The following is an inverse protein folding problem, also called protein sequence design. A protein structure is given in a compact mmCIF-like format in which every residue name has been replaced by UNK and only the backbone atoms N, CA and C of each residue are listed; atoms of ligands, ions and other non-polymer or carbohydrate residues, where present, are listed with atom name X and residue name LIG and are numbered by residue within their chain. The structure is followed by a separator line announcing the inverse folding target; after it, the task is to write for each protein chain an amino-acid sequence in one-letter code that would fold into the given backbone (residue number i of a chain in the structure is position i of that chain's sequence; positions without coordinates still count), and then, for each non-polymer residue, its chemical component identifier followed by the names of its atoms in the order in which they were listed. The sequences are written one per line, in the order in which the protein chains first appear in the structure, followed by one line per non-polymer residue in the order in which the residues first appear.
data_IF_091150773351
#
_entry.id   IF_091150773351
#
_cell.length_a   1.000
_cell.length_b   1.000
_cell.length_c   1.000
_cell.angle_alpha   90.00
_cell.angle_beta   90.00
_cell.angle_gamma   90.00
#
_symmetry.space_group_name_H-M   'P 1'
#
loop_
_entity.id
_entity.type
_entity.pdbx_description
1 polymer ?
#
# COMPACT_ATOMS: atom_id res chain seq x y z
N UNK A 1 -33.81 -31.56 -9.32
CA UNK A 1 -32.67 -32.54 -9.17
C UNK A 1 -31.00 -32.02 -9.42
N UNK A 2 -30.79 -31.66 -7.79
CA UNK A 2 -29.02 -31.27 -8.51
C UNK A 2 -28.35 -32.19 -8.39
N UNK A 3 -27.43 -32.26 -9.93
CA UNK A 3 -27.00 -33.43 -10.20
C UNK A 3 -25.64 -33.44 -9.89
N UNK A 4 -25.27 -32.47 -9.52
CA UNK A 4 -23.98 -32.62 -8.58
C UNK A 4 -23.89 -32.17 -7.01
N UNK A 5 -23.28 -32.64 -6.30
CA UNK A 5 -22.80 -32.21 -4.91
C UNK A 5 -22.32 -31.11 -4.93
N UNK A 6 -22.41 -30.16 -4.03
CA UNK A 6 -21.87 -29.05 -3.77
C UNK A 6 -20.95 -29.22 -3.43
N UNK A 7 -19.73 -28.62 -3.81
CA UNK A 7 -18.47 -28.58 -3.23
C UNK A 7 -18.54 -28.32 -1.54
N UNK A 8 -18.10 -28.95 -0.57
CA UNK A 8 -17.90 -27.96 0.95
C UNK A 8 -16.75 -26.89 0.60
N UNK A 9 -16.48 -25.81 -0.54
CA UNK A 9 -15.38 -25.40 -0.47
C UNK A 9 -15.33 -24.03 1.05
N UNK A 10 -16.77 -23.65 1.63
CA UNK A 10 -16.65 -22.83 2.74
C UNK A 10 -16.28 -23.71 4.03
N UNK A 11 -16.26 -24.73 3.90
CA UNK A 11 -16.32 -25.79 5.14
C UNK A 11 -14.34 -25.96 4.79
N UNK A 12 -13.86 -25.98 4.49
CA UNK A 12 -12.20 -26.12 3.59
C UNK A 12 -11.62 -24.72 3.89
N UNK A 13 -12.23 -23.16 3.48
CA UNK A 13 -11.55 -22.43 3.54
C UNK A 13 -11.62 -21.90 5.63
N UNK A 14 -13.22 -22.14 6.06
CA UNK A 14 -13.15 -21.73 7.76
C UNK A 14 -11.98 -22.96 8.19
N UNK A 15 -11.75 -24.26 7.86
CA UNK A 15 -10.75 -24.78 8.85
C UNK A 15 -9.90 -24.31 8.72
N UNK A 16 -8.97 -23.81 7.27
CA UNK A 16 -7.48 -23.15 6.74
C UNK A 16 -8.00 -21.98 7.54
N UNK A 17 -8.70 -21.03 7.79
CA UNK A 17 -8.41 -20.01 8.18
C UNK A 17 -8.72 -19.84 9.83
N UNK A 18 -9.23 -21.15 10.60
CA UNK A 18 -9.00 -21.57 12.06
C UNK A 18 -7.84 -21.79 12.46
N UNK A 19 -7.23 -22.27 11.73
CA UNK A 19 -5.92 -23.33 11.91
C UNK A 19 -5.25 -22.35 11.75
N UNK A 20 -4.72 -21.37 10.56
CA UNK A 20 -4.43 -20.13 10.90
C UNK A 20 -4.44 -19.12 12.13
N UNK A 21 -5.53 -19.10 12.69
CA UNK A 21 -5.46 -18.24 13.78
C UNK A 21 -5.33 -18.57 15.12
N UNK A 22 -5.88 -20.42 15.13
CA UNK A 22 -4.59 -20.54 16.27
C UNK A 22 -3.36 -20.98 16.56
N UNK A 23 -3.18 -21.26 15.40
CA UNK A 23 -1.40 -21.96 15.15
C UNK A 23 -0.54 -20.07 14.91
N UNK A 24 -1.32 -19.73 14.19
CA UNK A 24 -0.20 -18.11 13.80
C UNK A 24 -0.61 -17.18 14.74
N UNK A 25 -1.54 -16.98 15.43
CA UNK A 25 -1.91 -16.08 16.92
C UNK A 25 -0.96 -14.92 17.09
N UNK A 26 0.32 -15.56 17.80
CA UNK A 26 0.97 -14.94 17.95
C UNK A 26 2.02 -13.77 17.03
N UNK A 27 1.62 -14.62 15.82
CA UNK A 27 2.60 -13.77 14.63
C UNK A 27 1.55 -12.41 14.09
N UNK A 28 0.21 -12.92 14.54
CA UNK A 28 -0.83 -12.09 13.98
C UNK A 28 -0.85 -10.53 14.62
N UNK A 29 -0.62 -11.06 16.29
CA UNK A 29 -0.93 -10.19 17.50
C UNK A 29 0.36 -9.22 17.36
N UNK A 30 1.88 -9.23 16.59
CA UNK A 30 2.47 -8.93 16.95
C UNK A 30 2.72 -7.80 15.83
N UNK A 31 2.52 -8.37 14.89
CA UNK A 31 1.97 -7.86 13.06
C UNK A 31 0.71 -6.46 13.67
N UNK A 32 0.13 -7.15 14.35
CA UNK A 32 -1.27 -5.98 15.03
C UNK A 32 -0.33 -5.03 15.91
N UNK A 33 0.33 -5.50 17.26
CA UNK A 33 1.13 -4.50 18.01
C UNK A 33 1.90 -3.63 17.19
N UNK A 34 2.78 -3.95 16.41
CA UNK A 34 4.12 -3.46 15.49
C UNK A 34 3.37 -2.62 14.82
N UNK A 35 2.16 -2.45 13.97
CA UNK A 35 1.69 -1.83 12.91
C UNK A 35 0.76 -0.80 13.77
N UNK A 36 0.19 -1.16 14.92
CA UNK A 36 -0.89 -0.16 15.58
C UNK A 36 0.17 0.87 16.13
N UNK A 37 1.31 0.46 16.55
CA UNK A 37 2.65 1.15 17.28
C UNK A 37 3.20 2.19 16.35
N UNK A 38 3.27 1.99 15.07
CA UNK A 38 3.82 2.51 13.74
C UNK A 38 2.76 3.42 13.50
N UNK A 39 1.43 3.37 13.28
CA UNK A 39 0.56 3.94 12.98
C UNK A 39 0.58 5.61 14.26
N UNK A 40 0.29 4.90 15.39
CA UNK A 40 -0.21 6.00 16.54
C UNK A 40 1.31 7.25 16.60
N UNK A 41 2.25 6.26 16.43
CA UNK A 41 3.58 7.29 16.69
C UNK A 41 3.36 8.11 15.42
N UNK A 42 3.38 7.81 13.85
CA UNK A 42 3.15 8.24 12.95
C UNK A 42 1.82 9.52 13.29
N UNK A 43 0.38 9.05 13.58
CA UNK A 43 -0.17 10.26 13.40
C UNK A 43 0.21 11.43 14.83
N UNK A 44 0.38 10.46 15.88
CA UNK A 44 0.91 11.75 17.52
C UNK A 44 2.05 12.56 16.64
N UNK A 45 2.59 12.41 15.99
CA UNK A 45 3.83 13.18 15.38
C UNK A 45 3.61 14.39 14.60
N UNK A 46 2.36 13.59 13.86
CA UNK A 46 1.37 14.79 13.01
C UNK A 46 0.81 15.64 13.22
N UNK A 47 0.25 15.07 14.42
CA UNK A 47 -0.95 15.93 15.67
C UNK A 47 -0.05 16.62 16.25
N UNK A 48 1.19 16.49 16.73
CA UNK A 48 1.61 17.31 17.93
C UNK A 48 2.38 18.69 17.05
N UNK A 49 2.14 18.66 15.72
CA UNK A 49 2.30 19.88 14.85
C UNK A 49 0.95 20.83 15.01
N UNK A 50 1.39 21.75 15.57
CA UNK A 50 -0.13 23.13 15.08
C UNK A 50 -0.79 23.31 13.63
N UNK A 51 -2.00 22.89 13.53
CA UNK A 51 -2.77 22.93 12.31
C UNK A 51 -2.18 23.84 11.03
N UNK A 52 -2.33 25.48 11.39
CA UNK A 52 -1.70 26.11 10.75
C UNK A 52 -0.54 26.60 10.55
N UNK A 53 0.10 25.93 11.12
CA UNK A 53 1.72 25.62 11.06
C UNK A 53 2.17 24.48 10.18
N UNK A 54 1.48 23.58 10.23
CA UNK A 54 1.44 22.33 9.70
C UNK A 54 0.58 22.57 7.39
N UNK A 55 -0.26 23.84 7.71
CA UNK A 55 -0.74 24.20 6.28
C UNK A 55 0.53 25.38 5.63
N UNK A 56 0.72 25.84 6.78
CA UNK A 56 1.84 26.65 6.33
C UNK A 56 3.04 26.33 5.47
N UNK A 57 3.56 25.46 6.54
CA UNK A 57 5.17 24.23 5.78
C UNK A 57 4.69 23.52 4.91
N UNK A 58 3.55 22.79 4.61
CA UNK A 58 2.66 22.20 2.82
C UNK A 58 2.47 23.50 2.10
N UNK A 59 2.25 24.38 2.16
CA UNK A 59 1.63 25.92 1.46
C UNK A 59 3.73 26.00 0.90
N UNK A 60 4.29 26.52 1.58
CA UNK A 60 5.59 26.35 1.57
C UNK A 60 6.45 25.56 1.13
N UNK A 61 6.14 24.41 0.70
CA UNK A 61 6.97 23.40 0.50
C UNK A 61 6.13 23.56 -1.15
N UNK A 62 5.03 23.34 -1.32
CA UNK A 62 4.40 23.30 -2.30
C UNK A 62 4.76 24.53 -3.52
N UNK A 63 5.20 25.59 -2.65
CA UNK A 63 5.67 26.88 -3.41
C UNK A 63 6.89 26.49 -4.20
N UNK A 64 7.83 26.05 -3.71
CA UNK A 64 9.01 25.40 -4.21
C UNK A 64 9.03 24.59 -4.89
N UNK A 65 8.28 23.25 -4.23
CA UNK A 65 8.44 21.64 -5.29
C UNK A 65 7.53 22.76 -6.86
N UNK A 66 7.04 22.78 -7.41
CA UNK A 66 6.49 23.58 -8.22
C UNK A 66 6.70 24.54 -8.93
N UNK A 67 7.92 24.97 -8.85
CA UNK A 67 8.73 26.10 -9.68
C UNK A 67 8.08 27.59 -9.41
N UNK A 68 7.68 27.98 -8.19
CA UNK A 68 6.93 29.15 -7.80
C UNK A 68 5.88 29.54 -8.96
N UNK A 69 5.00 27.87 -9.22
CA UNK A 69 3.40 28.76 -9.43
C UNK A 69 2.67 28.28 -8.36
N UNK A 70 1.82 29.53 -8.76
CA UNK A 70 0.90 30.19 -7.62
C UNK A 70 -0.29 29.29 -7.54
N UNK A 71 -0.56 29.05 -8.37
CA UNK A 71 -1.95 27.83 -8.84
C UNK A 71 -2.10 26.64 -7.00
N UNK A 72 -1.25 25.84 -7.60
CA UNK A 72 -1.11 24.43 -6.53
C UNK A 72 -1.35 24.79 -5.10
N UNK A 73 -0.04 25.91 -4.37
CA UNK A 73 -0.10 26.03 -3.15
C UNK A 73 -1.45 27.18 -2.53
N UNK A 74 -2.31 28.12 -3.52
CA UNK A 74 -3.36 28.37 -3.35
C UNK A 74 -4.57 27.35 -3.27
N UNK A 75 -4.45 26.29 -4.06
CA UNK A 75 -5.47 25.14 -4.04
C UNK A 75 -5.01 24.43 -2.50
N UNK A 76 -4.00 24.35 -2.16
CA UNK A 76 -3.63 23.36 -0.78
C UNK A 76 -3.83 24.50 0.42
N UNK A 77 -3.57 25.41 0.46
CA UNK A 77 -3.66 26.50 1.29
C UNK A 77 -5.65 25.92 1.39
N UNK A 78 -6.18 26.71 0.54
CA UNK A 78 -7.40 26.91 0.51
C UNK A 78 -8.38 25.33 1.18
N UNK A 79 -7.84 24.22 0.59
CA UNK A 79 -8.38 22.79 0.61
C UNK A 79 -8.16 22.81 2.19
N UNK A 80 -6.90 22.75 2.81
CA UNK A 80 -6.32 22.24 3.90
C UNK A 80 -7.42 23.59 5.17
N UNK A 81 -7.58 24.38 4.78
CA UNK A 81 -8.42 25.59 5.69
C UNK A 81 -9.82 25.55 5.60
N UNK A 82 -10.19 24.30 4.31
CA UNK A 82 -11.83 23.64 4.48
C UNK A 82 -11.86 22.80 4.76
N UNK A 83 -10.96 21.92 5.33
CA UNK A 83 -10.87 20.71 5.95
C UNK A 83 -10.98 20.96 7.62
N UNK A 84 -10.06 21.48 8.18
CA UNK A 84 -9.76 22.39 9.23
C UNK A 84 -11.16 23.07 9.64
N UNK A 85 -11.35 23.75 8.95
CA UNK A 85 -13.03 24.49 8.98
C UNK A 85 -13.76 23.33 9.33
N UNK A 86 -13.63 22.01 8.80
CA UNK A 86 -14.70 21.32 9.07
C UNK A 86 -14.72 20.60 10.12
N UNK A 87 -13.53 20.77 10.91
CA UNK A 87 -13.01 19.80 12.23
C UNK A 87 -12.76 18.28 11.98
N UNK A 88 -12.53 18.30 10.88
CA UNK A 88 -12.00 16.79 10.06
C UNK A 88 -10.26 16.84 9.76
N UNK A 89 -9.54 17.35 10.96
CA UNK A 89 -8.29 17.45 10.97
C UNK A 89 -7.74 16.11 11.62
N UNK A 90 -8.31 15.29 12.25
CA UNK A 90 -7.38 14.57 12.98
C UNK A 90 -7.87 13.47 12.15
N UNK A 91 -8.82 13.44 11.71
CA UNK A 91 -9.24 12.23 10.65
C UNK A 91 -8.11 12.54 9.40
N UNK A 92 -7.99 13.75 8.70
CA UNK A 92 -7.30 13.45 8.03
C UNK A 92 -5.48 12.78 8.23
N UNK A 93 -5.09 13.73 9.67
CA UNK A 93 -4.03 12.99 9.72
C UNK A 93 -3.79 11.59 9.77
N UNK A 94 -5.03 11.11 10.25
CA UNK A 94 -5.05 9.41 10.54
C UNK A 94 -5.22 8.97 9.29
N UNK A 95 -6.05 9.40 8.14
CA UNK A 95 -5.70 8.64 6.82
C UNK A 95 -4.85 9.64 6.15
N UNK A 96 -3.75 9.99 6.40
CA UNK A 96 -2.21 10.49 5.86
C UNK A 96 -1.76 9.38 6.07
N UNK A 97 -1.64 9.23 7.57
CA UNK A 97 -0.34 8.34 8.15
C UNK A 97 -1.04 6.80 7.48
N UNK A 98 -2.54 6.45 7.49
CA UNK A 98 -2.93 5.33 6.86
C UNK A 98 -2.03 4.89 5.48
N UNK A 99 -2.35 6.17 4.39
CA UNK A 99 -2.11 6.15 3.12
C UNK A 99 -0.21 6.22 3.09
N UNK A 100 0.91 6.90 4.05
CA UNK A 100 1.81 7.18 3.83
C UNK A 100 2.39 5.85 4.45
N UNK A 101 1.89 5.09 5.10
CA UNK A 101 2.45 3.47 5.73
C UNK A 101 2.59 2.76 4.60
N UNK A 102 0.81 2.44 3.94
CA UNK A 102 0.57 1.64 3.17
C UNK A 102 1.25 1.70 2.04
N UNK A 103 1.49 2.90 1.37
CA UNK A 103 1.96 3.41 0.03
C UNK A 103 3.90 3.09 0.59
N UNK A 104 4.19 2.94 1.68
CA UNK A 104 5.77 2.90 1.88
C UNK A 104 6.12 1.17 2.03
N UNK A 105 5.40 0.73 2.38
CA UNK A 105 5.23 -0.89 2.66
C UNK A 105 4.81 -1.15 0.97
N UNK A 106 3.95 -0.87 0.29
CA UNK A 106 3.86 -1.05 -1.14
C UNK A 106 4.78 -1.02 -1.86
N UNK A 107 5.89 0.23 -1.57
CA UNK A 107 7.31 -0.08 -2.39
C UNK A 107 8.30 -1.02 -1.93
N UNK A 108 8.24 -1.08 -0.95
CA UNK A 108 9.55 -1.62 -0.21
C UNK A 108 9.18 -3.28 -0.79
N UNK A 109 7.95 -3.55 -0.82
CA UNK A 109 7.77 -4.80 -1.32
C UNK A 109 7.65 -5.01 -3.02
N UNK A 110 6.73 -4.49 -3.48
CA UNK A 110 6.39 -3.85 -4.99
C UNK A 110 7.80 -3.96 -6.02
N UNK A 111 8.46 -2.81 -5.51
CA UNK A 111 9.73 -2.55 -6.45
C UNK A 111 10.59 -3.62 -6.25
N UNK A 112 11.02 -4.44 -5.31
CA UNK A 112 11.81 -5.63 -5.77
C UNK A 112 11.00 -6.68 -6.04
N UNK A 113 9.83 -6.59 -6.07
CA UNK A 113 9.05 -8.10 -6.78
C UNK A 113 8.94 -7.23 -8.21
N UNK A 114 8.65 -5.98 -8.63
CA UNK A 114 8.89 -5.71 -10.01
C UNK A 114 10.27 -6.07 -10.97
N UNK A 115 11.50 -5.56 -10.00
CA UNK A 115 12.46 -6.05 -10.55
C UNK A 115 13.24 -7.63 -10.45
N UNK A 116 12.58 -8.04 -10.29
CA UNK A 116 12.36 -9.57 -10.14
C UNK A 116 11.60 -10.06 -10.97
N UNK A 117 10.47 -9.66 -11.53
CA UNK A 117 9.79 -9.74 -12.63
C UNK A 117 10.46 -9.25 -13.97
N UNK A 118 11.11 -8.07 -13.70
CA UNK A 118 11.98 -7.84 -15.22
C UNK A 118 12.75 -8.88 -15.48
N UNK A 119 13.57 -9.12 -14.64
CA UNK A 119 14.89 -10.58 -14.51
C UNK A 119 14.50 -11.99 -15.04
N UNK A 120 12.82 -12.01 -14.89
CA UNK A 120 12.34 -13.39 -15.30
C UNK A 120 11.20 -13.27 -15.75
N UNK A 121 11.33 -13.74 -16.83
CA UNK A 121 9.67 -14.19 -17.62
C UNK A 121 9.10 -14.99 -17.16
N UNK A 122 9.42 -16.20 -16.34
CA UNK A 122 8.91 -17.10 -15.29
C UNK A 122 8.03 -16.49 -13.82
N UNK A 123 9.09 -15.56 -13.23
CA UNK A 123 8.84 -14.50 -12.35
C UNK A 123 7.32 -13.94 -12.49
N UNK A 124 7.76 -13.44 -13.44
CA UNK A 124 6.41 -13.03 -14.49
C UNK A 124 4.89 -13.53 -14.79
N UNK A 125 5.44 -14.73 -15.41
CA UNK A 125 4.10 -15.71 -15.63
C UNK A 125 3.00 -16.08 -14.00
N UNK A 126 4.24 -16.33 -12.96
CA UNK A 126 3.52 -16.71 -12.13
C UNK A 126 3.05 -15.69 -11.05
N UNK A 127 3.56 -14.80 -10.71
CA UNK A 127 3.44 -13.51 -10.25
C UNK A 127 1.80 -12.87 -10.77
N UNK A 128 1.85 -12.58 -12.10
CA UNK A 128 1.14 -11.69 -13.02
C UNK A 128 -0.07 -12.32 -12.21
N UNK A 129 -1.12 -13.62 -12.35
CA UNK A 129 -2.12 -13.96 -11.56
C UNK A 129 -2.27 -13.51 -10.41
N UNK A 130 -1.42 -13.49 -9.61
CA UNK A 130 -1.73 -13.03 -8.10
C UNK A 130 -2.13 -11.25 -7.92
N UNK A 131 -0.98 -10.96 -9.01
CA UNK A 131 -1.70 -9.13 -8.90
C UNK A 131 -2.92 -8.91 -9.42
N UNK A 132 -3.37 -10.25 -10.75
CA UNK A 132 -4.88 -9.77 -10.81
C UNK A 132 -5.98 -9.96 -9.86
N UNK A 133 -5.33 -10.94 -9.07
CA UNK A 133 -6.77 -11.48 -7.81
C UNK A 133 -6.34 -10.43 -7.30
N UNK A 134 -5.17 -9.54 -7.12
CA UNK A 134 -5.37 -8.22 -6.28
C UNK A 134 -5.98 -7.08 -6.34
N UNK A 135 -6.20 -7.05 -7.31
CA UNK A 135 -6.76 -5.62 -8.32
C UNK A 135 -8.39 -5.78 -8.62
N UNK A 136 -8.66 -7.75 -8.82
CA UNK A 136 -9.93 -7.84 -9.26
C UNK A 136 -11.00 -8.24 -8.67
N UNK A 137 -10.65 -8.46 -7.33
CA UNK A 137 -11.52 -8.89 -5.79
C UNK A 137 -11.95 -7.56 -5.11
N UNK A 138 -13.10 -7.55 -4.74
CA UNK A 138 -13.74 -6.39 -4.05
C UNK A 138 -12.88 -5.78 -2.86
N UNK A 139 -12.73 -4.83 -2.29
CA UNK A 139 -12.26 -4.52 -1.18
C UNK A 139 -12.12 -4.90 0.19
N UNK A 140 -13.72 -5.12 -0.04
CA UNK A 140 -14.46 -5.89 1.45
C UNK A 140 -14.08 -7.27 1.26
N UNK A 141 -13.90 -7.89 0.43
CA UNK A 141 -13.30 -9.33 0.81
C UNK A 141 -11.77 -9.40 1.17
N UNK A 142 -11.00 -8.44 1.17
CA UNK A 142 -9.90 -8.80 2.08
C UNK A 142 -9.99 -8.16 3.28
N UNK A 143 -11.15 -7.20 3.41
CA UNK A 143 -11.56 -7.35 4.81
C UNK A 143 -11.89 -8.07 5.88
N UNK A 144 -12.47 -9.32 5.50
CA UNK A 144 -13.02 -10.05 6.22
C UNK A 144 -11.88 -10.70 6.81
N UNK A 145 -10.85 -11.88 5.87
CA UNK A 145 -9.59 -12.03 6.60
C UNK A 145 -9.06 -11.50 7.72
N UNK A 146 -8.81 -10.11 6.92
CA UNK A 146 -7.88 -9.19 7.90
C UNK A 146 -8.79 -8.78 8.97
N UNK A 147 -10.19 -8.86 9.30
CA UNK A 147 -10.75 -8.27 10.66
C UNK A 147 -10.56 -9.60 11.51
N UNK A 148 -10.10 -10.96 11.15
CA UNK A 148 -10.49 -12.22 11.54
C UNK A 148 -9.10 -12.17 11.75
N UNK A 149 -7.83 -12.04 11.57
CA UNK A 149 -6.82 -11.96 11.97
C UNK A 149 -6.14 -10.85 12.58
N UNK A 150 -6.59 -9.82 12.40
CA UNK A 150 -6.06 -8.26 13.33
C UNK A 150 -7.18 -7.88 13.97
N UNK A 151 -8.41 -8.10 14.21
CA UNK A 151 -9.30 -7.50 14.61
C UNK A 151 -9.94 -6.29 14.48
N UNK A 152 -10.68 -5.53 14.76
CA UNK A 152 -11.37 -4.47 14.19
C UNK A 152 -10.21 -3.18 14.96
N UNK A 153 -9.99 -2.54 13.90
CA UNK A 153 -8.79 -1.28 13.82
C UNK A 153 -8.56 -0.61 12.46
N UNK A 154 -7.08 0.03 12.65
CA UNK A 154 -6.74 0.56 11.30
C UNK A 154 -5.84 -0.62 10.74
N UNK A 155 -5.65 -1.68 10.94
CA UNK A 155 -4.70 -2.25 10.93
C UNK A 155 -5.47 -3.15 9.14
N UNK A 156 -6.33 -3.61 9.47
CA UNK A 156 -7.41 -4.27 8.40
C UNK A 156 -6.93 -3.00 7.42
N UNK A 157 -7.38 -1.90 7.11
CA UNK A 157 -7.33 -0.71 6.32
C UNK A 157 -5.80 -0.86 5.99
N UNK A 158 -4.70 -0.88 6.37
CA UNK A 158 -3.43 -0.51 5.97
C UNK A 158 -3.34 -1.63 5.40
N UNK A 159 -3.69 -3.06 5.78
CA UNK A 159 -3.59 -4.68 5.21
C UNK A 159 -4.52 -4.97 3.61
N UNK A 160 -5.58 -4.16 3.73
CA UNK A 160 -6.23 -4.40 2.41
C UNK A 160 -5.55 -2.71 1.31
N UNK A 161 -5.54 -1.99 1.80
CA UNK A 161 -4.62 -0.75 1.33
C UNK A 161 -3.59 -0.88 0.69
N UNK A 162 -2.81 -1.96 1.30
CA UNK A 162 -1.11 -2.17 0.65
C UNK A 162 -1.63 -3.51 -0.61
N UNK A 163 -2.40 -4.39 -0.65
CA UNK A 163 -2.91 -5.12 -1.31
C UNK A 163 -3.35 -4.52 -2.37
N UNK A 164 -4.32 -3.68 -2.50
CA UNK A 164 -4.75 -2.72 -3.00
C UNK A 164 -3.65 -1.89 -4.44
N UNK A 165 -2.71 -1.70 -3.46
CA UNK A 165 -1.45 -0.52 -4.08
C UNK A 165 -0.18 -1.06 -4.47
N UNK A 166 -0.13 -2.52 -4.23
CA UNK A 166 0.82 -3.22 -4.35
C UNK A 166 1.05 -3.62 -5.79
N UNK A 167 0.20 -4.39 -6.44
CA UNK A 167 0.13 -4.51 -7.63
C UNK A 167 0.66 -3.58 -8.89
N UNK A 168 0.28 -2.20 -9.16
CA UNK A 168 0.10 -1.24 -9.82
C UNK A 168 1.64 -0.90 -9.69
N UNK A 169 2.64 -0.84 -8.50
CA UNK A 169 3.75 -0.94 -8.02
C UNK A 169 4.81 -1.92 -8.63
N UNK A 170 4.48 -3.10 -8.38
CA UNK A 170 5.04 -3.98 -9.41
C UNK A 170 4.86 -4.15 -10.65
N UNK A 171 3.68 -3.98 -11.07
CA UNK A 171 3.46 -3.62 -12.80
C UNK A 171 4.52 -2.70 -13.64
N UNK A 172 4.53 -0.99 -12.77
CA UNK A 172 5.04 -0.06 -13.08
C UNK A 172 6.50 -0.13 -13.24
N UNK A 173 7.18 -1.13 -11.98
CA UNK A 173 8.58 -1.25 -12.17
C UNK A 173 8.93 -2.60 -13.14
N UNK A 174 8.26 -3.63 -13.04
CA UNK A 174 8.58 -4.34 -14.16
C UNK A 174 8.43 -3.82 -15.55
N UNK A 175 7.28 -2.92 -15.57
CA UNK A 175 7.76 -2.66 -17.45
C UNK A 175 8.80 -1.39 -17.58
N UNK A 176 8.87 -0.61 -16.41
CA UNK A 176 9.85 0.39 -16.64
C UNK A 176 11.42 0.24 -16.62
N UNK A 177 11.70 -1.30 -16.09
CA UNK A 177 12.74 -2.01 -16.15
C UNK A 177 12.85 -2.90 -17.71
N UNK A 178 11.86 -3.44 -18.01
CA UNK A 178 11.62 -4.11 -19.44
C UNK A 178 11.88 -3.02 -20.12
N UNK A 179 11.36 -2.00 -20.17
CA UNK A 179 11.11 -0.67 -21.73
C UNK A 179 12.70 0.04 -21.70
N UNK A 180 13.44 -0.25 -20.86
CA UNK A 180 15.10 -0.09 -21.12
C UNK A 180 15.51 -0.20 -22.91
N UNK A 181 15.80 0.97 -23.27
CA UNK A 181 16.21 -0.17 -25.11
C UNK A 181 17.44 -0.63 -24.84
N UNK A 182 17.79 -1.83 -25.70
CA UNK A 182 18.83 -3.23 -25.76
C UNK A 182 20.11 -2.18 -25.93
N UNK A 183 20.08 -1.45 -26.86
CA UNK A 183 21.47 -0.72 -26.83
C UNK A 183 21.76 -0.15 -25.38
N UNK A 184 21.78 0.11 -24.63
CA UNK A 184 21.65 0.72 -23.47
C UNK A 184 22.34 0.09 -22.63
N UNK A 185 21.55 -1.75 -22.64
CA UNK A 185 22.07 -2.57 -21.94
C UNK A 185 23.30 -3.24 -22.58
N UNK A 186 23.14 -3.39 -23.52
CA UNK A 186 24.20 -3.93 -24.08
C UNK A 186 25.65 -3.05 -24.21
N UNK A 187 25.51 -1.74 -23.95
CA UNK A 187 26.86 -0.60 -23.65
C UNK A 187 26.71 -0.92 -22.50
N UNK A 188 25.85 -0.88 -21.05
CA UNK A 188 26.60 -1.08 -19.71
C UNK A 188 27.48 -2.58 -19.36
N UNK A 189 26.69 -3.48 -20.37
CA UNK A 189 27.57 -4.53 -19.89
C UNK A 189 28.86 -4.76 -20.64
N UNK A 190 29.03 -4.28 -21.77
CA UNK A 190 30.23 -3.73 -22.24
C UNK A 190 31.30 -2.63 -21.93
N UNK A 191 30.60 -2.29 -20.94
CA UNK A 191 31.67 -1.14 -19.87
C UNK A 191 31.61 -2.20 -18.33
N UNK A 192 30.96 -3.54 -18.23
CA UNK A 192 31.46 -4.58 -16.65
C UNK A 192 30.83 -3.80 -15.92
N UNK A 193 29.26 -3.53 -16.22
CA UNK A 193 28.52 -3.58 -15.07
C UNK A 193 27.53 -4.91 -14.40
N UNK A 194 27.52 -4.87 -13.25
CA UNK A 194 26.98 -5.71 -12.72
C UNK A 194 25.33 -5.78 -12.29
N UNK A 195 24.56 -6.72 -12.88
CA UNK A 195 23.35 -6.68 -12.78
C UNK A 195 22.11 -6.78 -11.26
#
# INVERSE_FOLDING_TARGET
MKMFKQLPFSNWIDTIVNWLTEHLSGIFSFLQTAENAVMNVTTNILLAIPPFVMILLLVLLAFFVFKRKIGFPIFILIGLLFIYNQNMWDDLMSTITLVLISSLISIIIGVPLGILMSKSDTVEKIVKPLLDLMQTMPGFLYLIPAVAFFGIGMVPGVFASVIFALPPTVRMTNLGIRSISKELVETSDSFGSTS
#
